data_IF_040450772365
#
_entry.id   IF_040450772365
#
_cell.length_a   1.000
_cell.length_b   1.000
_cell.length_c   1.000
_cell.angle_alpha   90.00
_cell.angle_beta   90.00
_cell.angle_gamma   90.00
#
_symmetry.space_group_name_H-M   'P 1'
#
loop_
_entity.id
_entity.type
_entity.pdbx_description
1 polymer ?
#
# COMPACT_ATOMS: atom_id res chain seq x y z
N UNK A 1 -11.62 -8.73 -3.05
CA UNK A 1 -10.81 -8.63 -4.34
C UNK A 1 -9.63 -9.23 -3.40
N UNK A 2 -8.93 -9.99 -3.99
CA UNK A 2 -7.19 -9.93 -3.53
C UNK A 2 -6.67 -9.88 -4.68
N UNK A 3 -5.34 -8.86 -3.69
CA UNK A 3 -4.27 -7.54 -4.03
C UNK A 3 -3.20 -8.62 -3.29
N UNK A 4 -2.04 -8.20 -4.07
CA UNK A 4 -0.84 -8.27 -3.75
C UNK A 4 0.11 -6.65 -3.03
N UNK A 5 0.12 -7.45 -1.61
CA UNK A 5 0.85 -6.41 -1.23
C UNK A 5 2.66 -6.53 -0.88
N UNK A 6 3.38 -5.40 -1.51
CA UNK A 6 4.96 -5.16 -1.60
C UNK A 6 5.49 -4.43 -0.77
N UNK A 7 6.37 -4.49 -0.15
CA UNK A 7 6.65 -3.67 0.95
C UNK A 7 8.47 -3.45 0.70
N UNK A 8 8.74 -2.27 0.73
CA UNK A 8 10.21 -1.91 0.69
C UNK A 8 10.84 -0.94 1.88
N UNK A 9 11.85 -1.16 1.66
CA UNK A 9 12.62 -0.43 2.91
C UNK A 9 12.41 -0.76 4.69
N UNK A 10 12.26 0.35 5.33
CA UNK A 10 11.72 0.06 6.59
C UNK A 10 10.58 -0.72 7.08
N UNK A 11 9.39 0.05 5.80
CA UNK A 11 8.03 -0.84 5.90
C UNK A 11 8.07 -2.76 5.77
N UNK A 12 9.36 -2.83 5.00
CA UNK A 12 9.24 -4.15 4.99
C UNK A 12 9.87 -5.00 6.43
N UNK A 13 10.75 -4.12 6.86
CA UNK A 13 10.75 -4.84 8.83
C UNK A 13 9.34 -4.84 9.16
N UNK A 14 8.18 -4.73 8.95
CA UNK A 14 6.96 -5.30 10.17
C UNK A 14 5.68 -5.51 8.98
N UNK A 15 5.96 -5.33 7.47
CA UNK A 15 4.70 -5.78 6.96
C UNK A 15 5.53 -6.73 5.56
N UNK A 16 5.20 -7.91 5.59
CA UNK A 16 6.00 -8.74 4.21
C UNK A 16 4.99 -9.04 3.39
N UNK A 17 5.88 -9.24 2.42
CA UNK A 17 5.23 -9.23 0.63
C UNK A 17 4.22 -10.45 0.50
N UNK A 18 3.21 -10.09 0.35
CA UNK A 18 1.90 -10.86 0.82
C UNK A 18 1.08 -10.64 -0.28
N UNK A 19 -0.35 -11.65 -0.23
CA UNK A 19 -1.29 -11.41 -0.75
C UNK A 19 -2.70 -11.08 0.61
N UNK A 20 -3.58 -10.14 0.50
CA UNK A 20 -4.58 -9.93 0.79
C UNK A 20 -5.94 -10.23 0.47
N UNK A 21 -6.84 -9.99 1.22
CA UNK A 21 -8.24 -9.82 0.65
C UNK A 21 -9.08 -8.63 1.06
N UNK A 22 -8.81 -7.68 0.16
CA UNK A 22 -10.36 -6.11 0.70
C UNK A 22 -11.49 -5.89 -0.27
N UNK A 23 -12.19 -5.28 0.65
CA UNK A 23 -13.40 -4.84 0.02
C UNK A 23 -13.09 -3.77 -0.38
N UNK A 24 -12.07 -3.10 -0.08
CA UNK A 24 -12.02 -1.74 -0.99
C UNK A 24 -11.62 -1.27 -2.25
N UNK A 25 -12.63 -0.65 -2.74
CA UNK A 25 -12.03 -0.49 -4.45
C UNK A 25 -11.09 0.78 -4.75
N UNK A 26 -10.63 1.70 -4.06
CA UNK A 26 -10.14 2.88 -4.42
C UNK A 26 -8.77 2.77 -3.91
N UNK A 27 -7.79 3.32 -4.30
CA UNK A 27 -6.08 3.49 -3.16
C UNK A 27 -6.67 4.23 -1.40
N UNK A 28 -7.43 5.53 -1.71
CA UNK A 28 -7.44 6.40 -0.49
C UNK A 28 -8.38 5.58 -0.18
N UNK A 29 -8.81 4.42 -0.33
CA UNK A 29 -9.88 3.37 1.40
C UNK A 29 -9.06 2.35 1.27
N UNK A 30 -7.47 1.75 0.59
CA UNK A 30 -6.86 0.69 0.93
C UNK A 30 -6.06 1.56 1.67
N UNK A 31 -5.70 2.54 2.15
CA UNK A 31 -4.64 3.21 2.82
C UNK A 31 -5.03 3.16 4.40
N UNK A 32 -6.56 3.62 4.06
CA UNK A 32 -7.43 3.57 5.89
C UNK A 32 -7.17 1.70 5.94
N UNK A 33 -7.65 1.08 5.65
CA UNK A 33 -7.62 -0.20 5.47
C UNK A 33 -5.94 -0.93 5.96
N UNK A 34 -4.97 -0.15 5.22
CA UNK A 34 -3.52 -0.62 5.61
C UNK A 34 -3.57 -0.16 6.83
N UNK A 35 -3.96 1.08 7.35
CA UNK A 35 -3.83 1.74 8.53
C UNK A 35 -4.47 0.66 9.94
N UNK A 36 -5.20 0.51 9.25
CA UNK A 36 -6.21 -0.94 10.32
C UNK A 36 -5.52 -1.93 10.59
N UNK A 37 -5.17 -2.91 9.62
CA UNK A 37 -4.86 -3.86 9.76
C UNK A 37 -2.81 -3.97 10.47
N UNK A 38 -2.16 -2.85 9.64
CA UNK A 38 -0.72 -2.50 10.17
C UNK A 38 -0.66 -0.85 10.71
N UNK A 39 -1.05 -0.49 11.76
CA UNK A 39 -0.98 0.09 12.48
C UNK A 39 0.20 1.30 12.52
N UNK A 40 1.31 0.64 12.57
CA UNK A 40 2.40 1.08 12.53
C UNK A 40 2.62 2.54 11.12
N UNK A 41 1.74 1.95 10.02
CA UNK A 41 1.96 2.80 9.17
C UNK A 41 0.96 3.92 9.34
N UNK A 42 0.20 4.24 10.13
CA UNK A 42 -0.62 5.45 11.00
C UNK A 42 0.46 6.24 11.06
N UNK A 43 1.56 6.25 11.80
CA UNK A 43 2.37 7.06 12.27
C UNK A 43 3.97 7.13 11.65
N UNK A 44 3.59 7.11 10.28
CA UNK A 44 4.41 7.31 9.38
C UNK A 44 4.31 7.70 8.16
N UNK A 45 4.97 8.21 7.18
CA UNK A 45 5.20 9.03 5.67
C UNK A 45 5.07 7.78 5.03
N UNK A 46 4.17 7.09 4.27
CA UNK A 46 4.56 6.26 2.78
C UNK A 46 4.13 6.91 1.76
N UNK A 47 4.47 6.09 0.43
CA UNK A 47 3.85 6.14 -0.63
C UNK A 47 3.68 5.22 -1.34
N UNK A 48 2.37 5.21 -2.10
CA UNK A 48 1.94 3.67 -2.96
C UNK A 48 2.21 3.66 -4.14
N UNK A 49 2.29 2.56 -4.48
CA UNK A 49 2.47 2.25 -5.97
C UNK A 49 1.47 1.10 -6.24
N UNK A 50 0.95 1.52 -7.39
CA UNK A 50 -0.36 0.12 -8.17
C UNK A 50 0.26 0.12 -9.54
N UNK A 51 0.58 -1.21 -9.66
CA UNK A 51 0.88 -2.42 -10.87
C UNK A 51 2.28 -1.29 -11.39
N UNK A 52 3.06 -1.01 -10.28
CA UNK A 52 4.38 -0.20 -10.16
C UNK A 52 4.53 1.39 -10.75
N UNK A 53 2.84 1.57 -11.00
CA UNK A 53 2.85 3.50 -11.43
C UNK A 53 2.50 4.47 -9.72
N UNK A 54 3.27 5.05 -9.24
CA UNK A 54 3.25 5.92 -7.94
C UNK A 54 2.07 6.04 -7.99
N UNK A 55 1.07 6.36 -7.27
CA UNK A 55 0.08 6.99 -6.66
C UNK A 55 -0.24 7.77 -6.10
N UNK A 56 -1.09 9.07 -7.15
CA UNK A 56 -0.53 10.36 -7.08
C UNK A 56 -1.86 10.92 -6.06
N UNK A 57 -3.22 10.52 -7.07
CA UNK A 57 -4.59 10.78 -6.60
C UNK A 57 -5.27 9.25 -6.54
N UNK A 58 -5.74 9.20 -5.62
CA UNK A 58 -7.29 8.47 -5.76
C UNK A 58 -7.59 7.79 -6.94
N UNK A 59 -7.05 6.37 -6.49
CA UNK A 59 -6.98 5.53 -8.01
C UNK A 59 -7.73 3.99 -7.55
N UNK A 60 -8.66 3.84 -8.93
CA UNK A 60 -9.11 2.84 -8.85
C UNK A 60 -8.56 1.25 -8.49
N UNK A 61 -8.92 0.26 -8.06
CA UNK A 61 -8.08 -0.70 -7.72
C UNK A 61 -8.85 -2.37 -8.19
N UNK A 62 -8.22 -3.25 -8.88
CA UNK A 62 -9.19 -4.15 -9.27
C UNK A 62 -8.36 -5.35 -8.57
N UNK A 63 -9.45 -6.85 -8.83
CA UNK A 63 -8.72 -7.73 -8.42
C UNK A 63 -7.23 -8.15 -9.08
N UNK A 64 -6.51 -8.64 -8.38
CA UNK A 64 -5.32 -9.23 -8.72
C UNK A 64 -3.76 -8.06 -9.48
N UNK A 65 -4.15 -6.80 -8.45
CA UNK A 65 -3.49 -5.89 -8.32
C UNK A 65 -2.34 -5.62 -7.70
N UNK A 66 -1.12 -5.12 -8.25
CA UNK A 66 -0.24 -5.11 -6.87
C UNK A 66 0.45 -3.49 -6.51
N UNK A 67 0.18 -3.91 -5.05
CA UNK A 67 0.24 -2.39 -4.64
C UNK A 67 1.63 -2.44 -3.73
N UNK A 68 2.33 -1.64 -4.32
CA UNK A 68 3.78 -1.49 -3.35
C UNK A 68 3.49 -0.29 -2.25
N UNK A 69 4.61 -0.78 -1.32
CA UNK A 69 4.23 0.34 0.03
C UNK A 69 5.74 0.57 0.07
N UNK A 70 5.94 1.83 0.10
CA UNK A 70 6.85 2.63 0.19
C UNK A 70 7.58 3.52 0.72
N UNK A 71 8.68 3.58 1.87
CA UNK A 71 8.91 4.84 2.70
C UNK A 71 9.14 6.07 1.30
N UNK A 72 8.91 7.35 2.11
CA UNK A 72 9.40 8.75 1.02
C UNK A 72 10.65 8.77 0.84
N UNK A 73 10.69 8.93 -0.09
CA UNK A 73 12.49 9.11 -1.09
C UNK A 73 12.98 9.95 -0.49
N UNK A 74 13.89 9.75 0.61
CA UNK A 74 14.86 11.16 1.36
C UNK A 74 15.25 12.25 0.35
N UNK A 75 15.23 13.73 0.37
CA UNK A 75 15.52 14.54 -0.72
C UNK A 75 14.36 14.74 -1.86
N UNK A 76 13.80 13.94 -1.89
CA UNK A 76 12.71 13.79 -2.74
C UNK A 76 11.20 13.95 -2.54
#
# INVERSE_FOLDING_TARGET
MEIEIISFGKISEFISNQKITIDCGTTDELKTHLENIFPQLAGMKYKLALNKNLVQQNSEIKNSDSIAIMPPFSGG
#
